data_IF_935626202027
#
_entry.id   IF_935626202027
#
_cell.length_a   1.000
_cell.length_b   1.000
_cell.length_c   1.000
_cell.angle_alpha   90.00
_cell.angle_beta   90.00
_cell.angle_gamma   90.00
#
_symmetry.space_group_name_H-M   'P 1'
#
loop_
_entity.id
_entity.type
_entity.pdbx_description
1 polymer ?
#
# COMPACT_ATOMS: atom_id res chain seq x y z
N UNK A 1 0.92 15.05 2.94
CA UNK A 1 0.60 13.83 3.07
C UNK A 1 0.20 12.88 4.56
N UNK A 2 -0.56 12.30 5.03
CA UNK A 2 -0.44 11.58 6.33
C UNK A 2 -0.26 10.06 5.94
N UNK A 3 0.31 9.08 6.62
CA UNK A 3 0.68 8.12 6.29
C UNK A 3 -0.42 7.57 6.43
N UNK A 4 -1.73 7.82 7.41
CA UNK A 4 -3.17 6.83 6.71
C UNK A 4 -3.82 7.11 5.42
N UNK A 5 -3.62 8.35 5.12
CA UNK A 5 -4.34 8.82 4.14
C UNK A 5 -3.50 8.04 2.96
N UNK A 6 -2.20 8.03 2.71
CA UNK A 6 -1.84 7.12 1.87
C UNK A 6 -1.86 5.40 1.53
N UNK A 7 -2.29 5.30 3.04
CA UNK A 7 -2.65 3.63 3.41
C UNK A 7 -4.25 3.99 2.33
N UNK A 8 -4.77 4.70 3.08
CA UNK A 8 -6.19 4.19 2.47
C UNK A 8 -6.33 4.67 0.69
N UNK A 9 -5.73 5.26 -0.16
CA UNK A 9 -5.12 5.13 -1.00
C UNK A 9 -4.93 4.12 -1.46
N UNK A 10 -3.80 3.43 -1.28
CA UNK A 10 -3.37 1.89 -1.44
C UNK A 10 -4.36 1.39 -0.95
N UNK A 11 -5.23 1.05 -0.46
CA UNK A 11 -6.15 0.15 -0.18
C UNK A 11 -7.24 0.29 -1.00
N UNK A 12 -7.58 1.41 -1.52
CA UNK A 12 -8.43 1.52 -2.64
C UNK A 12 -8.45 1.05 -4.03
N UNK A 13 -6.86 1.25 -4.44
CA UNK A 13 -6.47 0.81 -5.70
C UNK A 13 -6.09 -0.63 -5.80
N UNK A 14 -5.82 -1.21 -4.08
CA UNK A 14 -5.96 -2.31 -4.48
C UNK A 14 -7.46 -3.27 -4.47
N UNK A 15 -8.48 -2.82 -3.98
CA UNK A 15 -10.02 -3.02 -4.12
C UNK A 15 -10.53 -3.30 -5.88
N UNK A 16 -9.37 -2.22 -6.39
CA UNK A 16 -9.93 -1.62 -7.83
C UNK A 16 -9.13 -2.73 -8.52
N UNK A 17 -8.18 -3.68 -8.17
CA UNK A 17 -7.05 -4.47 -8.99
C UNK A 17 -5.87 -4.02 -9.12
N UNK A 18 -5.46 -2.70 -8.63
CA UNK A 18 -4.52 -1.62 -9.25
C UNK A 18 -3.42 -2.25 -8.38
N UNK A 19 -3.00 -3.36 -8.64
CA UNK A 19 -1.80 -3.34 -7.26
C UNK A 19 -0.47 -2.91 -7.60
N UNK A 20 -0.25 -2.27 -8.92
CA UNK A 20 0.95 -1.31 -9.14
C UNK A 20 0.85 -0.30 -8.33
N UNK A 21 -0.30 0.38 -8.43
CA UNK A 21 -0.60 1.58 -7.37
C UNK A 21 -0.46 1.13 -6.23
N UNK A 22 -1.54 0.28 -5.81
CA UNK A 22 -1.63 0.13 -4.53
C UNK A 22 -0.30 0.13 -3.95
N UNK A 23 0.97 -0.70 -4.43
CA UNK A 23 2.07 -0.89 -4.23
C UNK A 23 2.87 0.61 -3.81
N UNK A 24 2.88 1.58 -4.88
CA UNK A 24 3.15 3.14 -4.75
C UNK A 24 2.72 3.61 -3.43
N UNK A 25 1.64 3.51 -3.34
CA UNK A 25 0.96 3.98 -2.14
C UNK A 25 1.39 3.75 -1.04
N UNK A 26 1.67 2.25 -1.19
CA UNK A 26 2.30 2.18 0.42
C UNK A 26 3.46 2.16 0.36
N UNK A 27 4.23 1.65 -0.02
CA UNK A 27 5.72 2.41 -0.39
C UNK A 27 5.87 4.38 0.55
N UNK A 28 5.38 5.09 -0.64
CA UNK A 28 5.42 6.32 -0.24
C UNK A 28 5.05 6.47 1.48
N UNK A 29 3.85 6.04 1.78
CA UNK A 29 3.35 5.59 3.21
C UNK A 29 4.06 5.51 3.77
N UNK A 30 4.88 4.66 3.82
CA UNK A 30 6.10 3.49 5.08
C UNK A 30 7.06 4.98 5.00
N UNK A 31 7.70 5.32 3.74
CA UNK A 31 8.88 6.38 3.60
C UNK A 31 7.99 7.83 4.47
N UNK A 32 6.68 7.88 4.97
CA UNK A 32 6.21 8.93 5.98
C UNK A 32 6.75 8.46 7.24
N UNK A 33 6.20 7.19 7.12
CA UNK A 33 6.01 6.52 8.90
C UNK A 33 6.63 5.12 8.27
N UNK A 34 8.14 4.96 9.11
CA UNK A 34 8.44 3.56 8.53
C UNK A 34 7.88 2.51 9.78
N UNK A 35 6.96 2.78 10.70
CA UNK A 35 6.63 2.12 12.06
C UNK A 35 5.22 1.69 12.03
N UNK A 36 4.70 2.63 10.74
CA UNK A 36 2.99 1.70 10.44
C UNK A 36 2.90 0.64 10.00
N UNK A 37 2.94 -0.81 10.83
CA UNK A 37 3.27 -2.41 10.60
C UNK A 37 2.14 -2.50 9.26
N UNK A 38 0.91 -2.23 9.71
CA UNK A 38 0.28 -2.22 8.58
C UNK A 38 0.30 -2.14 6.80
N UNK A 39 0.66 -1.03 7.31
CA UNK A 39 1.04 -1.04 5.62
C UNK A 39 2.84 -1.53 5.04
N UNK A 40 3.62 -2.26 5.52
CA UNK A 40 4.13 -3.91 5.12
C UNK A 40 3.64 -4.58 4.49
N UNK A 41 2.55 -5.21 5.45
CA UNK A 41 1.92 -6.29 5.20
C UNK A 41 0.40 -5.98 4.24
N UNK A 42 0.10 -4.62 4.24
CA UNK A 42 -0.93 -5.13 2.77
C UNK A 42 0.45 -4.33 1.09
N UNK A 43 1.34 -4.31 1.46
CA UNK A 43 2.39 -4.16 0.55
C UNK A 43 2.28 -5.75 0.50
N UNK A 44 2.87 -6.04 1.13
CA UNK A 44 3.34 -7.34 0.65
C UNK A 44 2.08 -8.40 0.13
N UNK A 45 0.63 -8.17 0.67
CA UNK A 45 -0.61 -8.65 -0.04
C UNK A 45 -0.57 -8.41 -1.03
N UNK A 46 -0.18 -6.83 -1.29
CA UNK A 46 -0.43 -6.19 -3.02
C UNK A 46 0.54 -7.51 -4.12
N UNK A 47 1.87 -7.38 -3.00
CA UNK A 47 2.86 -8.12 -3.98
C UNK A 47 2.62 -9.63 -4.63
N UNK A 48 2.06 -9.89 -3.52
CA UNK A 48 1.41 -11.86 -4.02
C UNK A 48 0.11 -11.69 -4.94
N UNK A 49 -0.85 -10.83 -4.71
CA UNK A 49 -1.62 -10.89 -5.47
C UNK A 49 -1.17 -10.11 -6.99
N UNK A 50 -0.11 -9.44 -7.05
CA UNK A 50 0.32 -9.06 -8.45
C UNK A 50 1.02 -10.75 -9.37
N UNK A 51 1.38 -11.40 -8.27
CA UNK A 51 2.90 -12.78 -8.80
C UNK A 51 1.35 -13.72 -9.08
N UNK A 52 1.70 -14.20 -10.35
CA UNK A 52 0.57 -14.95 -10.87
C UNK A 52 1.14 -16.48 -10.40
#
# INVERSE_FOLDING_TARGET
>A
MKPVDACKQGNQCFKEGHYDEAIECYTQAIGLDDNYAVLYANRAMALLKQEK
#
